data_IF_492955383903
#
_entry.id   IF_492955383903
#
_cell.length_a   1.000
_cell.length_b   1.000
_cell.length_c   1.000
_cell.angle_alpha   90.00
_cell.angle_beta   90.00
_cell.angle_gamma   90.00
#
_symmetry.space_group_name_H-M   'P 1'
#
loop_
_entity.id
_entity.type
_entity.pdbx_description
1 polymer ?
#
# COMPACT_ATOMS: atom_id res chain seq x y z
N UNK A 1 28.06 32.90 -9.44
CA UNK A 1 28.63 31.50 -9.08
C UNK A 1 27.60 30.82 -8.48
N UNK A 2 27.00 30.02 -8.93
CA UNK A 2 26.05 29.08 -8.35
C UNK A 2 27.37 27.76 -7.68
N UNK A 3 27.10 27.82 -6.42
CA UNK A 3 28.25 26.65 -5.67
C UNK A 3 27.27 25.43 -6.12
N UNK A 4 27.24 24.33 -6.80
CA UNK A 4 26.91 22.89 -6.80
C UNK A 4 26.99 22.52 -5.62
N UNK A 5 25.92 22.52 -4.13
CA UNK A 5 25.83 21.59 -3.18
C UNK A 5 25.81 20.17 -3.94
N UNK A 6 27.00 19.61 -3.46
CA UNK A 6 26.79 18.19 -3.83
C UNK A 6 25.95 17.20 -2.71
N UNK A 7 25.40 17.18 -2.68
CA UNK A 7 23.70 16.32 -2.43
C UNK A 7 24.42 15.07 -1.76
N UNK A 8 25.16 15.01 -0.88
CA UNK A 8 25.28 13.92 0.36
C UNK A 8 24.12 13.11 1.16
N UNK A 9 23.32 12.44 -0.17
CA UNK A 9 22.41 11.57 0.77
C UNK A 9 22.58 10.48 0.89
N UNK A 10 22.11 9.74 2.14
CA UNK A 10 21.77 8.54 2.53
C UNK A 10 21.24 7.02 1.61
N UNK A 11 19.84 7.69 1.83
CA UNK A 11 18.80 7.23 0.67
C UNK A 11 17.76 7.91 0.89
N UNK A 12 16.59 7.67 -0.12
CA UNK A 12 15.48 8.37 -0.13
C UNK A 12 15.25 9.54 0.62
N UNK A 13 15.48 10.35 0.91
CA UNK A 13 15.66 11.87 1.87
C UNK A 13 16.90 12.26 2.44
N UNK A 14 17.26 11.12 3.14
CA UNK A 14 17.82 11.21 4.43
C UNK A 14 19.60 11.24 3.96
N UNK A 15 20.05 11.86 4.93
CA UNK A 15 21.11 12.94 4.95
C UNK A 15 22.51 12.23 5.27
N UNK A 16 23.36 12.73 4.82
CA UNK A 16 24.87 11.98 5.49
C UNK A 16 25.18 13.16 6.48
N UNK A 17 25.33 12.57 8.00
CA UNK A 17 26.10 13.10 9.28
C UNK A 17 27.22 13.07 9.08
N UNK A 18 27.95 12.33 8.09
CA UNK A 18 29.63 12.14 8.53
C UNK A 18 30.14 11.83 9.48
N UNK A 19 29.29 10.89 10.21
CA UNK A 19 30.03 10.05 11.19
C UNK A 19 29.59 8.84 11.70
N UNK A 20 30.60 7.83 10.88
CA UNK A 20 30.05 6.65 10.36
C UNK A 20 29.71 5.38 11.02
N UNK A 21 29.45 5.73 12.68
CA UNK A 21 28.86 4.81 13.40
C UNK A 21 27.35 5.55 13.16
N UNK A 22 27.35 6.47 12.62
CA UNK A 22 25.70 6.73 13.06
C UNK A 22 24.79 6.83 11.57
N UNK A 23 25.94 7.22 10.58
CA UNK A 23 24.94 6.80 9.28
C UNK A 23 24.96 5.48 9.30
N UNK A 24 25.79 4.31 9.53
CA UNK A 24 25.37 2.59 9.34
C UNK A 24 23.99 2.54 10.11
N UNK A 25 23.84 3.35 11.31
CA UNK A 25 22.23 3.06 11.43
C UNK A 25 21.47 3.43 10.98
N UNK A 26 21.28 4.61 10.20
CA UNK A 26 20.49 5.29 9.26
C UNK A 26 20.28 4.48 8.44
N UNK A 27 21.44 3.55 8.19
CA UNK A 27 21.45 2.90 6.69
C UNK A 27 20.49 1.48 6.82
N UNK A 28 20.89 0.94 7.84
CA UNK A 28 19.88 0.10 8.76
C UNK A 28 18.52 0.60 8.07
N UNK A 29 18.04 1.48 8.37
CA UNK A 29 16.32 2.00 8.38
C UNK A 29 16.02 1.98 6.55
N UNK A 30 17.34 1.79 5.75
CA UNK A 30 16.47 2.42 4.41
C UNK A 30 16.04 1.26 3.47
N UNK A 31 15.84 -0.23 4.01
CA UNK A 31 15.10 -1.11 3.10
C UNK A 31 13.73 -1.44 3.71
N UNK A 32 13.63 -1.00 5.11
CA UNK A 32 12.19 -0.55 5.35
C UNK A 32 11.42 0.15 5.00
N UNK A 33 12.34 1.37 5.19
CA UNK A 33 11.87 2.53 4.53
C UNK A 33 11.69 2.56 3.14
N UNK A 34 12.27 1.77 2.47
CA UNK A 34 11.88 1.80 1.02
C UNK A 34 10.28 0.44 0.54
N UNK A 35 10.60 -0.44 1.58
CA UNK A 35 9.16 -1.33 1.46
C UNK A 35 7.93 -0.34 1.82
N UNK A 36 7.81 0.20 3.06
CA UNK A 36 7.08 0.97 3.46
C UNK A 36 6.36 1.85 2.64
N UNK A 37 7.11 2.86 2.17
CA UNK A 37 7.01 3.71 0.50
C UNK A 37 6.52 3.31 -0.45
N UNK A 38 6.79 1.15 -0.77
CA UNK A 38 6.67 0.30 -2.06
C UNK A 38 5.02 0.16 -1.46
N UNK A 39 5.06 -0.01 -0.61
CA UNK A 39 3.02 -0.80 0.04
C UNK A 39 2.31 0.37 -0.23
N UNK A 40 2.99 1.84 0.30
CA UNK A 40 1.56 2.69 0.34
C UNK A 40 1.43 3.05 -0.92
N UNK A 41 2.42 3.03 -2.25
CA UNK A 41 2.38 3.28 -3.37
C UNK A 41 1.72 2.56 -4.24
N UNK A 42 1.71 1.10 -3.89
CA UNK A 42 1.01 -0.43 -4.23
C UNK A 42 -0.86 -0.45 -3.85
N UNK A 43 -1.22 0.47 -2.77
CA UNK A 43 -2.01 0.39 -1.97
C UNK A 43 -3.11 1.42 -2.62
N UNK A 44 -2.62 2.82 -3.07
CA UNK A 44 -2.62 3.90 -3.95
C UNK A 44 -3.17 3.61 -5.04
N UNK A 45 -2.33 2.84 -5.77
CA UNK A 45 -2.31 2.58 -7.11
C UNK A 45 -3.71 1.88 -7.71
N UNK A 46 -3.58 0.82 -6.56
CA UNK A 46 -4.64 -0.61 -6.93
C UNK A 46 -5.94 0.48 -6.26
N UNK A 47 -6.20 1.01 -5.60
CA UNK A 47 -7.37 2.04 -4.84
C UNK A 47 -8.12 2.43 -6.42
N UNK A 48 -7.20 3.69 -6.89
CA UNK A 48 -7.24 4.30 -7.84
C UNK A 48 -7.79 3.21 -8.98
N UNK A 49 -7.15 2.15 -9.44
CA UNK A 49 -7.22 1.85 -10.50
C UNK A 49 -8.56 0.83 -10.06
N UNK A 50 -8.78 0.16 -8.89
CA UNK A 50 -10.16 -0.14 -9.29
C UNK A 50 -11.23 0.56 -9.26
N UNK A 51 -11.22 2.01 -8.65
CA UNK A 51 -12.36 3.55 -8.56
C UNK A 51 -12.76 3.28 -9.99
N UNK A 52 -11.45 3.62 -10.97
CA UNK A 52 -11.60 4.07 -12.36
C UNK A 52 -12.15 2.73 -13.00
N UNK A 53 -11.67 1.49 -12.35
CA UNK A 53 -12.73 0.39 -13.36
C UNK A 53 -14.20 0.00 -13.14
N UNK A 54 -14.18 0.51 -11.73
CA UNK A 54 -15.41 0.27 -11.25
C UNK A 54 -16.58 1.99 -12.04
N UNK A 55 -15.69 2.85 -12.37
CA UNK A 55 -16.60 4.29 -12.66
C UNK A 55 -16.51 5.09 -12.14
N UNK A 56 -16.06 5.06 -11.02
CA UNK A 56 -16.65 5.68 -9.54
C UNK A 56 -15.32 7.25 -9.90
N UNK A 57 -15.99 8.33 -9.28
CA UNK A 57 -15.10 9.48 -9.00
C UNK A 57 -13.78 9.00 -7.87
N UNK A 58 -12.64 10.35 -8.28
CA UNK A 58 -12.02 10.32 -7.02
C UNK A 58 -12.13 10.20 -5.67
N UNK A 59 -12.98 10.41 -5.51
CA UNK A 59 -13.82 10.42 -3.41
C UNK A 59 -14.85 9.70 -3.87
N UNK A 60 -14.90 8.58 -5.02
CA UNK A 60 -15.80 7.40 -4.98
C UNK A 60 -15.16 6.40 -3.49
N UNK A 61 -16.29 5.88 -2.36
CA UNK A 61 -16.26 4.96 -1.14
C UNK A 61 -16.46 3.22 -2.04
N UNK A 62 -15.64 2.68 -1.22
CA UNK A 62 -15.37 1.15 -1.16
C UNK A 62 -17.12 0.67 -1.11
N UNK A 63 -17.93 0.98 -0.47
CA UNK A 63 -19.28 0.76 -0.62
C UNK A 63 -19.73 1.39 -1.73
N UNK A 64 -20.01 2.34 -2.09
CA UNK A 64 -20.46 2.54 -3.47
C UNK A 64 -20.16 1.68 -4.49
N UNK A 65 -18.56 1.70 -4.69
CA UNK A 65 -18.47 0.53 -5.68
C UNK A 65 -19.10 -0.82 -5.19
N UNK A 66 -19.12 -1.18 -4.14
CA UNK A 66 -19.78 -2.68 -3.85
C UNK A 66 -21.08 -2.79 -4.48
N UNK A 67 -21.41 -1.55 -4.22
CA UNK A 67 -23.28 -1.14 -4.80
C UNK A 67 -23.27 -1.43 -6.39
N UNK A 68 -22.43 -1.03 -7.02
CA UNK A 68 -22.32 -0.29 -7.95
C UNK A 68 -22.49 -1.66 -9.25
N UNK A 69 -21.31 -2.76 -8.28
CA UNK A 69 -20.61 -3.87 -8.75
C UNK A 69 -22.51 -4.58 -8.53
N UNK A 70 -22.91 -5.19 -7.51
CA UNK A 70 -24.02 -5.34 -7.02
C UNK A 70 -25.02 -5.25 -8.18
N UNK A 71 -25.48 -4.01 -8.33
CA UNK A 71 -26.47 -3.39 -9.50
C UNK A 71 -26.05 -4.26 -10.37
N UNK A 72 -24.84 -3.72 -11.06
CA UNK A 72 -24.19 -4.37 -12.96
C UNK A 72 -24.56 -5.34 -12.82
N UNK A 73 -23.86 -6.43 -12.16
CA UNK A 73 -24.32 -8.09 -11.60
C UNK A 73 -25.58 -8.52 -12.12
N UNK A 74 -26.49 -7.76 -11.38
CA UNK A 74 -27.87 -7.91 -11.60
C UNK A 74 -28.24 -7.90 -12.93
N UNK A 75 -28.13 -6.48 -13.22
CA UNK A 75 -27.99 -6.28 -14.86
C UNK A 75 -27.68 -7.02 -15.53
N UNK A 76 -26.64 -7.67 -15.40
CA UNK A 76 -25.83 -8.72 -16.91
C UNK A 76 -26.56 -9.87 -16.55
N UNK A 77 -27.13 -10.28 -14.99
CA UNK A 77 -28.17 -11.18 -15.30
C UNK A 77 -29.21 -11.48 -15.79
N UNK A 78 -29.53 -10.74 -15.83
CA UNK A 78 -31.40 -10.35 -16.45
C UNK A 78 -31.32 -10.58 -17.65
N UNK A 79 -30.01 -9.81 -18.69
CA UNK A 79 -29.66 -10.04 -19.53
C UNK A 79 -29.43 -10.99 -20.55
N UNK A 80 -28.68 -11.70 -19.35
CA UNK A 80 -28.29 -13.33 -19.57
C UNK A 80 -29.90 -14.17 -19.66
N UNK A 81 -30.44 -13.62 -18.54
CA UNK A 81 -31.98 -14.73 -18.44
C UNK A 81 -33.08 -14.24 -19.47
N UNK A 82 -32.53 -13.37 -20.38
CA UNK A 82 -33.54 -13.28 -21.86
C UNK A 82 -33.91 -14.72 -22.33
N UNK A 83 -34.62 -14.82 -23.27
CA UNK A 83 -34.60 -16.35 -23.97
C UNK A 83 -34.21 -15.60 -25.29
N UNK A 84 -33.21 -16.28 -25.98
CA UNK A 84 -32.90 -16.27 -27.22
C UNK A 84 -33.56 -16.95 -27.65
N UNK A 85 -34.44 -15.80 -28.81
CA UNK A 85 -35.95 -16.41 -29.47
C UNK A 85 -35.61 -17.17 -30.49
N UNK A 86 -35.59 -18.69 -30.77
CA UNK A 86 -35.94 -19.91 -31.51
C UNK A 86 -34.60 -20.42 -31.74
N UNK A 87 -34.07 -21.59 -30.96
CA UNK A 87 -33.72 -22.59 -31.36
C UNK A 87 -33.69 -24.09 -30.68
N UNK A 88 -34.76 -24.73 -31.79
CA UNK A 88 -35.35 -26.03 -31.36
C UNK A 88 -34.22 -26.99 -31.80
N UNK A 89 -33.53 -27.31 -30.71
CA UNK A 89 -32.37 -28.33 -30.62
C UNK A 89 -32.36 -29.41 -29.53
N UNK A 90 -33.20 -30.79 -29.29
CA UNK A 90 -33.27 -31.64 -28.00
C UNK A 90 -32.01 -32.21 -28.34
N UNK A 91 -31.18 -31.90 -27.17
CA UNK A 91 -29.92 -32.49 -26.52
C UNK A 91 -29.60 -32.37 -25.06
N UNK A 92 -29.71 -33.46 -24.12
CA UNK A 92 -29.27 -33.60 -22.94
C UNK A 92 -27.76 -32.90 -22.39
N UNK A 93 -27.19 -31.71 -22.10
CA UNK A 93 -25.86 -31.35 -21.77
C UNK A 93 -26.54 -30.27 -20.44
N UNK A 94 -25.17 -30.49 -19.49
CA UNK A 94 -25.27 -29.70 -18.27
C UNK A 94 -25.73 -28.35 -18.68
N UNK A 95 -26.88 -27.38 -18.25
CA UNK A 95 -27.31 -26.44 -18.30
C UNK A 95 -25.64 -25.31 -16.96
N UNK A 96 -24.80 -24.81 -18.39
CA UNK A 96 -23.86 -24.34 -17.96
C UNK A 96 -24.43 -22.73 -17.09
N UNK A 97 -24.63 -22.75 -15.74
CA UNK A 97 -25.24 -21.41 -15.32
C UNK A 97 -24.52 -20.34 -15.51
N UNK A 98 -24.27 -19.90 -17.19
CA UNK A 98 -23.96 -18.49 -17.50
C UNK A 98 -24.24 -17.58 -16.85
N UNK A 99 -24.83 -17.44 -15.95
CA UNK A 99 -25.82 -16.34 -15.47
C UNK A 99 -24.80 -15.67 -14.23
N UNK A 100 -24.15 -14.41 -14.91
CA UNK A 100 -23.13 -13.56 -13.96
C UNK A 100 -23.91 -13.64 -12.31
N UNK A 101 -22.80 -14.12 -11.04
CA UNK A 101 -22.85 -14.21 -10.18
C UNK A 101 -21.34 -13.60 -9.05
N UNK A 102 -21.68 -13.24 -8.17
CA UNK A 102 -20.33 -13.34 -7.30
C UNK A 102 -20.88 -13.78 -5.54
N UNK A 103 -20.07 -14.09 -4.93
CA UNK A 103 -19.91 -14.19 -3.60
C UNK A 103 -18.79 -13.12 -2.88
N UNK A 104 -18.73 -12.63 -1.62
CA UNK A 104 -17.76 -12.14 -0.86
C UNK A 104 -17.59 -13.70 0.06
N UNK A 105 -16.15 -14.10 0.27
CA UNK A 105 -15.86 -15.08 0.80
C UNK A 105 -15.05 -15.00 1.64
N UNK A 106 -14.12 -15.29 2.92
CA UNK A 106 -13.22 -15.42 3.94
C UNK A 106 -12.12 -16.41 3.32
N UNK A 107 -10.87 -16.02 3.30
CA UNK A 107 -9.56 -16.58 3.10
C UNK A 107 -9.05 -17.27 4.64
N UNK A 108 -8.36 -18.44 4.56
CA UNK A 108 -8.04 -18.99 5.25
C UNK A 108 -7.19 -18.10 6.74
N UNK A 109 -7.07 -16.74 6.53
CA UNK A 109 -6.77 -15.77 7.19
C UNK A 109 -7.81 -14.62 7.45
N UNK A 110 -9.03 -15.09 7.30
CA UNK A 110 -10.34 -14.07 7.31
C UNK A 110 -10.85 -12.80 6.42
N UNK A 111 -9.63 -12.81 5.39
CA UNK A 111 -9.84 -11.67 4.73
C UNK A 111 -10.91 -11.62 3.68
N UNK A 112 -11.42 -10.81 3.53
CA UNK A 112 -12.25 -10.90 1.87
C UNK A 112 -11.93 -11.17 1.29
N UNK A 113 -12.59 -12.42 0.17
CA UNK A 113 -12.04 -12.64 -1.51
C UNK A 113 -13.41 -12.61 -1.65
N UNK A 114 -13.19 -12.20 -3.28
CA UNK A 114 -14.76 -12.04 -4.29
C UNK A 114 -14.45 -13.21 -5.34
N UNK A 115 -15.44 -13.90 -5.01
CA UNK A 115 -15.83 -15.01 -6.27
C UNK A 115 -16.43 -15.02 -7.20
N UNK A 116 -15.88 -15.04 -8.63
CA UNK A 116 -16.90 -14.71 -9.87
C UNK A 116 -17.86 -16.02 -10.19
N UNK A 117 -18.68 -16.14 -10.66
CA UNK A 117 -19.17 -16.86 -11.49
C UNK A 117 -20.09 -16.82 -13.11
N UNK A 118 -20.16 -17.73 -13.43
CA UNK A 118 -21.08 -16.96 -14.83
C UNK A 118 -20.01 -16.04 -15.81
N UNK A 119 -20.82 -15.92 -17.04
CA UNK A 119 -20.13 -15.23 -17.83
C UNK A 119 -20.31 -13.68 -17.99
N UNK A 120 -18.85 -12.71 -17.55
CA UNK A 120 -19.25 -11.50 -17.05
C UNK A 120 -19.32 -10.90 -18.50
N UNK A 121 -19.58 -9.05 -18.69
CA UNK A 121 -19.46 -8.21 -19.64
C UNK A 121 -17.88 -8.04 -19.06
N UNK A 122 -17.02 -7.89 -20.28
CA UNK A 122 -14.94 -7.32 -19.91
C UNK A 122 -15.26 -6.52 -18.99
N UNK A 123 -15.35 -5.43 -19.05
CA UNK A 123 -15.93 -4.08 -18.31
C UNK A 123 -15.87 -4.57 -16.95
N UNK A 124 -16.96 -5.36 -16.71
CA UNK A 124 -17.86 -5.88 -15.30
C UNK A 124 -16.47 -6.59 -14.57
N UNK A 125 -15.56 -7.76 -15.40
CA UNK A 125 -14.64 -8.30 -15.08
C UNK A 125 -13.34 -7.90 -14.41
N UNK A 126 -12.74 -6.59 -15.41
CA UNK A 126 -12.29 -5.96 -15.22
C UNK A 126 -12.17 -5.03 -13.65
N UNK A 127 -13.45 -4.91 -13.33
CA UNK A 127 -13.57 -4.38 -12.00
C UNK A 127 -13.66 -5.21 -10.68
N UNK A 128 -14.13 -6.80 -10.79
CA UNK A 128 -14.01 -7.70 -10.06
C UNK A 128 -12.37 -7.97 -9.70
N UNK A 129 -11.33 -8.04 -11.29
CA UNK A 129 -9.73 -8.84 -11.24
C UNK A 129 -9.62 -7.57 -10.25
N UNK A 130 -9.89 -6.13 -10.82
CA UNK A 130 -9.03 -5.34 -9.60
C UNK A 130 -9.68 -4.92 -8.22
N UNK A 131 -10.78 -5.13 -7.76
CA UNK A 131 -11.05 -5.63 -6.77
C UNK A 131 -10.66 -6.74 -6.01
N UNK A 132 -10.42 -7.83 -6.42
CA UNK A 132 -9.67 -8.74 -6.01
C UNK A 132 -8.05 -8.65 -5.69
N UNK A 133 -7.71 -7.94 -6.86
CA UNK A 133 -5.90 -7.24 -6.54
C UNK A 133 -5.80 -6.35 -5.33
N UNK A 134 -6.93 -5.47 -5.20
CA UNK A 134 -7.21 -4.11 -4.14
C UNK A 134 -6.68 -5.18 -2.69
N UNK A 135 -8.03 -6.62 -2.66
CA UNK A 135 -7.99 -6.84 -1.58
C UNK A 135 -6.89 -7.61 -0.99
N UNK A 136 -6.23 -8.10 -1.80
CA UNK A 136 -5.07 -9.13 -1.93
C UNK A 136 -3.86 -8.09 -1.04
N UNK A 137 -3.80 -6.78 -1.67
CA UNK A 137 -2.69 -6.02 -1.45
C UNK A 137 -2.74 -5.56 -0.08
N UNK A 138 -4.29 -5.47 0.66
CA UNK A 138 -4.63 -4.53 1.59
C UNK A 138 -4.73 -6.13 2.70
N UNK A 139 -4.81 -7.16 1.90
CA UNK A 139 -4.74 -8.04 3.28
C UNK A 139 -2.62 -8.49 3.70
N UNK A 140 -2.06 -8.41 2.23
CA UNK A 140 -0.70 -8.55 2.34
C UNK A 140 0.35 -7.42 3.36
N UNK A 141 -0.60 -5.90 3.41
CA UNK A 141 -0.36 -5.10 3.92
C UNK A 141 -0.67 -5.36 5.57
N UNK A 142 -1.71 -6.00 6.15
CA UNK A 142 -1.65 -6.00 7.36
C UNK A 142 -0.87 -7.01 7.85
N UNK A 143 -0.37 -8.37 7.25
CA UNK A 143 0.43 -9.22 7.49
C UNK A 143 2.07 -8.80 7.57
N UNK A 144 2.33 -7.71 6.68
CA UNK A 144 3.35 -6.94 6.51
C UNK A 144 4.01 -6.01 7.26
N UNK A 145 3.00 -5.07 7.84
CA UNK A 145 2.95 -4.22 8.54
C UNK A 145 3.67 -4.08 9.83
N UNK A 146 3.18 -4.82 10.57
CA UNK A 146 3.84 -5.17 12.47
C UNK A 146 5.09 -5.58 12.29
N UNK A 147 5.91 -6.20 11.25
CA UNK A 147 7.20 -6.63 11.55
C UNK A 147 8.08 -5.95 10.81
N UNK A 148 7.41 -4.71 9.55
CA UNK A 148 8.46 -3.78 9.55
C UNK A 148 8.18 -2.52 10.17
N UNK A 149 7.06 -2.11 10.70
CA UNK A 149 7.40 -1.07 12.41
C UNK A 149 7.85 -1.64 13.41
N UNK A 150 7.64 -2.92 13.37
CA UNK A 150 8.90 -3.04 14.75
C UNK A 150 10.18 -2.90 14.22
N UNK A 151 11.07 -3.01 12.98
CA UNK A 151 12.21 -2.88 12.71
C UNK A 151 12.73 -1.50 12.65
N UNK A 152 11.14 -0.79 12.10
CA UNK A 152 11.85 0.92 12.01
C UNK A 152 11.77 1.82 13.54
N UNK A 153 11.08 0.61 14.76
CA UNK A 153 11.27 1.59 15.91
C UNK A 153 11.93 1.07 16.98
N UNK A 154 12.46 -0.14 16.11
CA UNK A 154 14.22 -0.74 17.15
C UNK A 154 15.15 0.30 16.24
N UNK A 155 15.37 0.55 15.18
CA UNK A 155 16.53 1.19 14.79
C UNK A 155 16.02 2.65 15.31
N UNK A 156 15.04 3.39 15.08
CA UNK A 156 14.71 4.97 15.86
C UNK A 156 15.04 4.86 16.88
N UNK A 157 14.82 3.86 18.03
CA UNK A 157 15.30 3.62 19.45
C UNK A 157 17.07 3.47 19.51
N UNK A 158 17.52 3.16 18.59
CA UNK A 158 18.98 2.92 18.77
C UNK A 158 19.46 4.24 18.30
N UNK A 159 19.01 4.79 17.41
CA UNK A 159 19.35 6.25 16.84
C UNK A 159 19.01 7.00 17.71
N UNK A 160 17.96 7.20 18.33
CA UNK A 160 17.64 7.97 19.57
C UNK A 160 18.50 7.89 20.81
N UNK A 161 19.16 7.12 21.18
CA UNK A 161 20.31 6.79 22.28
C UNK A 161 21.49 7.71 21.58
N UNK A 162 22.04 7.86 20.26
CA UNK A 162 23.18 8.16 19.63
C UNK A 162 22.92 9.91 19.74
N UNK A 163 21.54 10.35 20.29
CA UNK A 163 21.03 11.88 20.37
C UNK A 163 22.11 12.75 21.78
N UNK A 164 21.74 11.93 22.91
CA UNK A 164 22.92 12.10 24.08
C UNK A 164 24.43 12.66 23.75
N UNK A 165 24.81 11.58 23.14
CA UNK A 165 26.17 11.60 22.59
C UNK A 165 26.84 12.77 21.43
N UNK A 166 25.61 12.80 20.71
CA UNK A 166 26.13 13.32 19.50
C UNK A 166 26.69 14.38 19.29
N UNK A 167 26.91 15.14 20.46
CA UNK A 167 27.76 16.63 20.53
C UNK A 167 29.34 15.72 20.61
N UNK A 168 29.67 14.84 21.58
CA UNK A 168 30.85 14.15 21.45
C UNK A 168 30.80 13.26 20.30
N UNK A 169 30.43 12.76 19.97
CA UNK A 169 30.21 12.05 18.12
C UNK A 169 30.85 12.77 17.21
N UNK A 170 30.26 13.99 17.09
CA UNK A 170 31.01 15.03 16.38
C UNK A 170 32.75 15.51 16.72
N UNK A 171 32.85 15.54 17.87
CA UNK A 171 33.73 16.23 18.44
C UNK A 171 35.07 14.73 17.96
N UNK A 172 34.77 13.68 17.94
CA UNK A 172 35.24 12.37 18.11
C UNK A 172 35.47 12.21 16.68
N UNK A 173 34.75 12.58 15.86
CA UNK A 173 35.10 12.36 14.28
C UNK A 173 35.42 13.61 13.57
N UNK A 174 36.05 14.90 14.29
CA UNK A 174 36.90 15.91 13.99
C UNK A 174 35.88 17.45 13.67
N UNK A 175 34.51 16.79 13.46
CA UNK A 175 33.56 17.65 13.15
C UNK A 175 33.43 19.18 14.26
N UNK A 176 33.83 20.09 14.01
CA UNK A 176 33.69 21.01 14.37
C UNK A 176 33.25 22.41 13.54
N UNK A 177 32.11 23.99 14.73
CA UNK A 177 31.68 24.72 14.13
C UNK A 177 30.16 24.28 13.32
N UNK A 178 30.50 25.60 11.86
CA UNK A 178 29.38 24.76 10.99
C UNK A 178 29.38 23.59 10.97
N UNK A 179 30.53 22.49 10.45
CA UNK A 179 30.26 21.23 10.39
C UNK A 179 29.34 20.18 11.01
N UNK A 180 29.99 20.37 12.46
CA UNK A 180 29.26 19.68 13.64
C UNK A 180 27.75 20.90 13.59
N UNK A 181 27.13 21.70 13.31
CA UNK A 181 26.04 22.05 13.30
C UNK A 181 25.30 21.89 12.21
N UNK A 182 25.92 21.46 11.13
CA UNK A 182 25.44 20.79 10.06
C UNK A 182 25.22 19.05 10.08
N UNK A 183 25.60 18.30 10.99
CA UNK A 183 25.72 17.15 11.25
C UNK A 183 24.57 16.79 11.86
N UNK A 184 24.39 17.73 13.45
CA UNK A 184 22.59 17.80 14.20
C UNK A 184 21.97 18.10 13.51
N UNK A 185 21.48 19.36 12.27
CA UNK A 185 20.63 19.43 11.87
C UNK A 185 20.18 18.27 10.56
N UNK A 186 21.07 17.59 10.41
CA UNK A 186 21.55 16.50 9.38
C UNK A 186 20.76 15.15 9.84
N UNK A 187 21.17 14.46 11.93
CA UNK A 187 20.51 13.81 12.09
C UNK A 187 18.92 13.95 12.86
N UNK A 188 18.61 15.48 13.07
CA UNK A 188 17.45 15.67 13.37
C UNK A 188 16.40 15.68 12.17
N UNK A 189 16.95 15.99 10.82
CA UNK A 189 16.02 15.74 9.80
C UNK A 189 16.24 14.56 9.52
N UNK A 190 16.75 13.52 9.31
CA UNK A 190 16.65 11.91 9.70
C UNK A 190 15.89 11.41 10.56
N UNK A 191 15.98 11.98 11.14
CA UNK A 191 14.32 11.09 12.79
C UNK A 191 13.70 11.50 12.65
N UNK A 192 13.23 12.85 12.29
CA UNK A 192 11.97 13.05 11.87
C UNK A 192 11.22 12.45 10.62
N UNK A 193 12.49 12.34 9.43
CA UNK A 193 11.75 11.44 8.35
C UNK A 193 11.14 10.39 8.90
N UNK A 194 12.41 9.90 9.52
CA UNK A 194 11.80 8.22 10.22
C UNK A 194 10.33 8.22 11.16
N UNK A 195 10.82 8.98 11.96
CA UNK A 195 8.83 9.18 12.36
C UNK A 195 7.56 9.71 11.62
N UNK A 196 8.00 9.67 10.71
CA UNK A 196 6.97 10.77 9.71
C UNK A 196 6.49 8.70 9.05
N UNK A 197 7.62 8.69 8.76
CA UNK A 197 7.06 6.94 7.30
C UNK A 197 6.50 6.37 8.97
N UNK A 198 6.76 6.07 10.07
CA UNK A 198 6.31 5.52 10.96
C UNK A 198 4.65 5.60 10.96
N UNK A 199 4.66 7.28 11.21
CA UNK A 199 3.14 7.34 11.23
C UNK A 199 2.19 7.23 9.75
N UNK A 200 2.82 6.99 8.80
CA UNK A 200 2.08 6.99 7.61
C UNK A 200 2.19 5.88 7.16
N UNK A 201 2.63 4.95 7.70
CA UNK A 201 3.03 3.29 7.29
C UNK A 201 1.60 2.76 7.87
N UNK A 202 1.48 3.44 9.80
CA UNK A 202 0.37 2.97 10.49
C UNK A 202 -0.52 3.18 9.50
N UNK A 203 -1.02 5.04 9.43
CA UNK A 203 -1.98 5.19 8.66
C UNK A 203 -2.52 4.53 7.55
N UNK A 204 -1.52 3.68 6.20
CA UNK A 204 -1.88 3.12 5.29
C UNK A 204 -2.05 1.55 5.54
N UNK A 205 -2.13 1.47 7.34
CA UNK A 205 -2.73 0.29 7.50
C UNK A 205 -4.10 0.02 8.12
N UNK A 206 -4.00 1.07 8.49
CA UNK A 206 -5.41 1.14 8.70
C UNK A 206 -6.28 1.43 7.41
N UNK A 207 -5.94 2.41 6.63
CA UNK A 207 -6.82 2.18 5.73
C UNK A 207 -7.01 1.37 5.02
N UNK A 208 -5.88 0.18 4.56
CA UNK A 208 -6.06 -1.14 4.14
C UNK A 208 -7.02 -2.23 5.04
N UNK A 209 -6.96 -1.85 6.58
CA UNK A 209 -8.17 -2.35 7.55
C UNK A 209 -9.55 -2.15 6.94
N UNK A 210 -9.96 -0.78 7.17
CA UNK A 210 -10.96 0.16 6.64
C UNK A 210 -11.68 -0.35 5.35
N UNK A 211 -10.97 -1.02 4.57
CA UNK A 211 -11.24 -1.15 3.07
C UNK A 211 -11.61 -2.34 3.09
N UNK A 212 -11.11 -3.30 3.78
CA UNK A 212 -11.19 -4.69 4.23
C UNK A 212 -12.79 -5.23 5.31
N UNK A 213 -12.88 -4.33 6.07
CA UNK A 213 -13.99 -4.30 7.28
C UNK A 213 -15.01 -3.20 6.29
N UNK A 214 -14.95 -2.79 5.01
CA UNK A 214 -15.97 -2.48 4.42
C UNK A 214 -16.85 -3.48 3.31
N UNK A 215 -15.81 -4.49 2.92
CA UNK A 215 -16.18 -5.38 2.14
C UNK A 215 -16.91 -6.45 2.70
#
# INVERSE_FOLDING_TARGET
MSVKRKSTRIAKGMKLIDIKSVDELFKQATTPLTASTEMREKLEFALVKWRNDCGLGPAGTIRQGLRLMLTRTKTAATNASLPETLQESDDSSEVSDNTPSFAICSDEKTYPIIVTRGVFPEKLQRTFDSMSALLDICAKIQINTNPLLMKLEKTIKQISECYEELTQLCANAGLRGAKANRAMENFAWNVRLLKAELTLMNKTQSEANDILTQV
#
